data_IF_605335184148
#
_entry.id   IF_605335184148
#
_cell.length_a   1.000
_cell.length_b   1.000
_cell.length_c   1.000
_cell.angle_alpha   90.00
_cell.angle_beta   90.00
_cell.angle_gamma   90.00
#
_symmetry.space_group_name_H-M   'P 1'
#
loop_
_entity.id
_entity.type
_entity.pdbx_description
1 polymer ?
#
# COMPACT_ATOMS: atom_id res chain seq x y z
N UNK A 1 4.90 -6.91 18.59
CA UNK A 1 5.53 -6.29 17.42
C UNK A 1 5.15 -5.91 16.59
N UNK A 2 5.48 -4.85 15.87
CA UNK A 2 4.09 -4.53 15.14
C UNK A 2 4.07 -5.14 13.48
N UNK A 3 3.40 -5.47 13.00
CA UNK A 3 3.94 -6.45 12.05
C UNK A 3 2.64 -6.04 10.92
N UNK A 4 3.17 -5.76 9.60
CA UNK A 4 1.90 -5.47 8.14
C UNK A 4 2.03 -6.51 7.73
N UNK A 5 1.14 -6.92 7.13
CA UNK A 5 0.66 -7.50 5.68
C UNK A 5 0.04 -6.80 4.69
N UNK A 6 0.87 -6.79 3.49
CA UNK A 6 -0.11 -6.33 1.90
C UNK A 6 -0.11 -7.60 1.42
N UNK A 7 -1.35 -7.66 0.58
CA UNK A 7 -1.37 -8.43 -0.65
C UNK A 7 -1.77 -7.52 -1.67
N UNK A 8 -1.06 -7.63 -2.58
CA UNK A 8 -1.03 -6.78 -3.72
C UNK A 8 -1.36 -8.14 -5.58
N UNK A 9 -2.51 -7.56 -5.82
CA UNK A 9 -3.29 -8.46 -7.17
C UNK A 9 -3.35 -7.46 -8.52
N UNK A 10 -2.17 -8.25 -9.57
CA UNK A 10 -2.77 -7.38 -10.51
C UNK A 10 -3.86 -7.93 -11.54
N UNK A 11 -4.44 -7.13 -11.92
CA UNK A 11 -5.44 -7.50 -12.89
C UNK A 11 -5.03 -7.00 -14.11
N UNK A 12 -4.66 -7.66 -14.74
CA UNK A 12 -4.19 -7.43 -16.36
C UNK A 12 -5.37 -6.79 -17.18
N UNK A 13 -6.32 -7.31 -16.92
CA UNK A 13 -7.61 -6.86 -18.11
C UNK A 13 -8.38 -5.45 -17.96
N UNK A 14 -8.48 -5.05 -16.72
CA UNK A 14 -8.63 -4.00 -16.09
C UNK A 14 -7.18 -2.50 -16.13
N UNK A 15 -6.29 -3.34 -15.87
CA UNK A 15 -4.87 -2.11 -15.62
C UNK A 15 -4.78 -1.75 -14.19
N UNK A 16 -5.80 -2.70 -13.06
CA UNK A 16 -5.36 -2.20 -11.77
C UNK A 16 -4.84 -3.36 -10.99
N UNK A 17 -4.24 -2.39 -9.82
CA UNK A 17 -3.63 -3.18 -8.89
C UNK A 17 -4.35 -3.08 -7.79
N UNK A 18 -5.31 -4.20 -7.20
CA UNK A 18 -5.96 -4.58 -6.04
C UNK A 18 -5.19 -4.65 -5.11
N UNK A 19 -5.40 -4.31 -3.34
CA UNK A 19 -4.61 -4.03 -2.74
C UNK A 19 -5.16 -4.18 -1.72
N UNK A 20 -4.73 -5.44 -0.70
CA UNK A 20 -5.31 -5.16 1.19
C UNK A 20 -4.20 -4.90 1.90
N UNK A 21 -4.34 -4.73 2.89
CA UNK A 21 -3.14 -3.96 4.03
C UNK A 21 -3.99 -4.73 5.18
N UNK A 22 -3.24 -5.33 6.44
CA UNK A 22 -3.54 -5.18 7.52
C UNK A 22 -2.32 -5.22 8.22
N UNK A 23 -2.60 -4.28 9.82
CA UNK A 23 -1.83 -4.38 10.84
C UNK A 23 -2.15 -5.25 12.15
N UNK A 24 -0.88 -5.33 12.72
CA UNK A 24 -1.47 -5.71 14.29
C UNK A 24 -0.18 -4.98 15.23
N UNK A 25 -0.72 -4.85 16.51
CA UNK A 25 0.44 -4.34 17.42
C UNK A 25 0.70 -2.69 17.09
N UNK A 26 -0.14 -1.80 15.96
CA UNK A 26 0.04 -0.63 15.78
C UNK A 26 -1.13 0.07 16.13
N UNK A 27 -1.17 1.21 17.02
CA UNK A 27 -1.48 1.86 17.38
C UNK A 27 -1.98 3.45 16.83
N UNK A 28 -3.12 3.69 16.67
CA UNK A 28 -3.32 5.10 16.04
C UNK A 28 -2.67 5.62 14.57
N UNK A 29 -2.61 4.09 13.81
CA UNK A 29 -2.60 4.37 12.57
C UNK A 29 -3.05 5.85 11.82
N UNK A 30 -1.81 6.54 11.47
CA UNK A 30 -2.18 7.70 10.83
C UNK A 30 -2.51 7.67 9.19
N UNK A 31 -1.92 6.81 8.19
CA UNK A 31 -1.48 6.80 7.15
C UNK A 31 -1.11 5.69 6.63
N UNK A 32 -1.36 5.28 5.13
CA UNK A 32 -0.65 4.05 4.69
C UNK A 32 -0.33 4.44 3.45
N UNK A 33 0.60 4.03 2.64
CA UNK A 33 1.16 4.77 1.43
C UNK A 33 1.55 3.17 0.72
N UNK A 34 1.80 3.15 -0.62
CA UNK A 34 3.07 3.11 -1.45
C UNK A 34 4.36 4.04 -1.76
N UNK A 35 5.40 3.73 -1.64
CA UNK A 35 6.28 4.59 -2.10
C UNK A 35 7.51 3.81 -3.10
N UNK A 36 8.05 4.77 -3.50
CA UNK A 36 8.70 4.15 -4.57
C UNK A 36 10.41 4.77 -4.22
N UNK A 37 11.27 3.16 -4.42
CA UNK A 37 12.67 3.58 -3.97
C UNK A 37 13.18 2.06 -3.83
N UNK A 38 14.60 1.89 -4.48
CA UNK A 38 15.52 0.84 -3.95
C UNK A 38 15.18 0.22 -2.84
N UNK A 39 14.96 -1.40 -2.66
CA UNK A 39 15.06 -2.09 -1.36
C UNK A 39 16.28 -0.99 -0.52
N UNK A 40 15.40 -1.04 0.78
CA UNK A 40 16.49 -0.65 1.99
C UNK A 40 16.35 1.32 2.38
N UNK A 41 16.01 1.96 0.98
CA UNK A 41 16.00 3.10 1.05
C UNK A 41 14.45 3.84 1.31
N UNK A 42 14.28 5.40 1.11
CA UNK A 42 12.95 6.05 2.09
C UNK A 42 12.87 6.32 0.45
N UNK A 43 11.29 6.18 -0.13
CA UNK A 43 11.12 6.99 -1.34
C UNK A 43 9.78 7.73 -1.15
N UNK A 44 9.77 8.46 -2.11
CA UNK A 44 8.34 9.41 -2.04
C UNK A 44 7.08 8.69 -2.21
N UNK A 45 5.99 8.87 -1.83
CA UNK A 45 4.77 8.45 -1.80
C UNK A 45 4.59 8.09 -3.54
N UNK A 46 3.49 7.79 -3.82
CA UNK A 46 2.91 6.87 -5.33
C UNK A 46 1.40 7.06 -5.07
N UNK A 47 1.01 6.16 -4.38
CA UNK A 47 -0.32 6.33 -3.67
C UNK A 47 -0.53 6.33 -1.99
N UNK A 48 -1.84 6.94 -1.96
CA UNK A 48 -2.14 7.05 -0.32
C UNK A 48 -2.78 5.99 -0.54
N UNK A 49 -2.61 4.95 0.93
CA UNK A 49 -4.12 3.79 0.81
C UNK A 49 -4.72 4.25 1.89
N UNK A 50 -4.74 4.79 3.08
CA UNK A 50 -5.55 5.43 4.13
C UNK A 50 -4.68 6.90 4.69
N UNK A 51 -5.98 7.04 5.24
CA UNK A 51 -5.82 8.18 6.26
C UNK A 51 -6.50 8.46 7.38
N UNK A 52 -6.33 8.38 8.52
CA UNK A 52 -7.30 8.36 9.59
C UNK A 52 -8.32 9.46 9.51
N UNK A 53 -8.10 10.49 9.16
CA UNK A 53 -9.53 11.02 8.93
C UNK A 53 -10.58 11.02 8.06
N UNK A 54 -10.68 9.48 7.42
CA UNK A 54 -11.65 8.84 7.37
C UNK A 54 -12.46 8.28 7.86
N UNK A 55 -11.79 8.12 9.43
CA UNK A 55 -12.28 7.66 10.54
C UNK A 55 -12.93 5.94 10.51
N UNK A 56 -12.59 5.78 9.50
CA UNK A 56 -12.20 3.95 9.32
C UNK A 56 -11.28 3.75 10.49
N UNK A 57 -11.45 2.10 11.39
CA UNK A 57 -10.79 1.51 12.02
C UNK A 57 -9.33 1.40 11.00
N UNK A 58 -8.18 0.85 11.02
CA UNK A 58 -7.00 -0.01 10.44
C UNK A 58 -6.31 -0.81 11.65
N UNK A 59 -6.53 -1.82 11.18
CA UNK A 59 -6.01 -3.04 12.32
C UNK A 59 -6.30 -3.99 11.68
N UNK A 60 -5.91 -5.48 12.39
CA UNK A 60 -5.70 -6.63 11.65
C UNK A 60 -7.20 -7.52 11.59
N UNK A 61 -8.38 -6.72 11.92
CA UNK A 61 -9.76 -6.93 11.46
C UNK A 61 -10.53 -5.88 10.66
N UNK A 62 -9.84 -5.09 10.54
CA UNK A 62 -10.45 -4.15 9.78
C UNK A 62 -9.12 -3.55 8.71
N UNK A 63 -9.25 -4.76 7.95
CA UNK A 63 -7.84 -4.30 6.47
C UNK A 63 -8.42 -3.04 5.89
N UNK A 64 -7.31 -2.14 5.06
CA UNK A 64 -7.97 -1.38 3.95
C UNK A 64 -7.70 -1.46 2.85
N UNK A 65 -8.74 -1.64 2.30
CA UNK A 65 -8.59 -2.26 0.78
C UNK A 65 -8.84 -1.94 -0.26
N UNK A 66 -8.03 -1.73 -1.75
CA UNK A 66 -8.76 -0.85 -2.73
C UNK A 66 -8.43 -1.02 -3.89
N UNK A 67 -8.60 -0.48 -5.01
CA UNK A 67 -7.89 -0.95 -6.66
C UNK A 67 -7.35 0.41 -6.69
N UNK A 68 -6.03 0.53 -7.17
CA UNK A 68 -5.38 1.72 -7.84
C UNK A 68 -5.13 1.50 -9.47
N UNK A 69 -5.61 2.15 -10.27
CA UNK A 69 -5.20 2.75 -11.22
C UNK A 69 -3.66 3.09 -12.02
N UNK A 70 -2.53 2.32 -11.84
CA UNK A 70 -1.00 2.59 -11.93
C UNK A 70 -1.07 3.42 -13.35
N UNK A 71 -0.04 4.31 -13.32
CA UNK A 71 0.29 5.13 -14.81
C UNK A 71 1.19 3.73 -15.32
N UNK A 72 1.88 4.06 -16.73
CA UNK A 72 2.49 3.31 -17.56
C UNK A 72 4.64 3.17 -16.52
N UNK A 73 4.33 4.37 -16.05
CA UNK A 73 5.73 4.49 -15.33
C UNK A 73 5.96 3.64 -13.96
N UNK A 74 4.54 3.36 -13.33
CA UNK A 74 5.00 2.42 -12.09
C UNK A 74 4.25 1.21 -11.96
N UNK A 75 4.19 0.82 -13.40
CA UNK A 75 3.93 -0.45 -13.77
C UNK A 75 5.28 -1.20 -13.95
N UNK A 76 6.25 -0.34 -14.78
CA UNK A 76 7.75 -0.85 -14.93
C UNK A 76 8.73 -0.64 -13.53
N UNK A 77 8.12 0.41 -12.64
CA UNK A 77 8.80 0.53 -11.76
C UNK A 77 8.58 -0.57 -9.98
N UNK A 78 6.67 -1.26 -10.50
CA UNK A 78 6.41 -2.67 -9.57
C UNK A 78 7.42 -3.81 -10.08
N UNK A 79 7.68 -3.62 -11.08
CA UNK A 79 8.20 -4.71 -12.26
C UNK A 79 9.89 -4.94 -11.78
N UNK A 80 10.38 -3.70 -11.11
CA UNK A 80 11.54 -3.31 -11.20
C UNK A 80 11.68 -3.81 -9.70
N UNK A 81 10.73 -3.78 -8.71
CA UNK A 81 11.02 -3.94 -6.85
C UNK A 81 10.87 -3.14 -6.46
N UNK A 82 10.57 -2.01 -7.05
CA UNK A 82 10.60 -0.49 -6.48
C UNK A 82 9.57 -0.11 -5.43
N UNK A 83 8.46 -0.37 -5.54
CA UNK A 83 7.52 -0.33 -4.48
C UNK A 83 7.37 -0.95 -3.21
N UNK A 84 7.23 -0.52 -1.86
CA UNK A 84 7.06 -0.92 -1.21
C UNK A 84 5.79 -0.41 -0.53
N UNK A 85 5.46 -0.98 0.35
CA UNK A 85 4.13 -0.52 1.71
C UNK A 85 4.33 -0.11 2.79
N UNK A 86 4.12 1.34 2.92
CA UNK A 86 4.65 1.42 4.43
C UNK A 86 3.56 2.09 5.09
N UNK A 87 3.07 2.04 6.40
CA UNK A 87 2.11 2.54 7.63
C UNK A 87 2.82 2.30 8.58
#
# INVERSE_FOLDING_TARGET
NAVGIARMTLNETLGTLHYSVAVTDITAVTASHIHLAPTGQSGGVVFGLYNSSSGFPFDAAHPVAGAIVPAAKDWVDLLTGYHYVNV
#
